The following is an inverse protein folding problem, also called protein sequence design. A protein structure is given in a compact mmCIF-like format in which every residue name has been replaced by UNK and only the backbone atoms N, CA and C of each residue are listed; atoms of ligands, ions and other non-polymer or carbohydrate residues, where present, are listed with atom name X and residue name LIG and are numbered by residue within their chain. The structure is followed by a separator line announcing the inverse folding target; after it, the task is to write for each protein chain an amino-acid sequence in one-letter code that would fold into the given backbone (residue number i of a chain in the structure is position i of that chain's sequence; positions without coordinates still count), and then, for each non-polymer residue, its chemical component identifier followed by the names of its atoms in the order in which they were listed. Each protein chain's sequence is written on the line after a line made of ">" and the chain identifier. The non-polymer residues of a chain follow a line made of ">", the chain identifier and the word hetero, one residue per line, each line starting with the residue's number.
data_IF_982512321779
#
_entry.id   IF_982512321779
#
_cell.length_a   1.000
_cell.length_b   1.000
_cell.length_c   1.000
_cell.angle_alpha   90.00
_cell.angle_beta   90.00
_cell.angle_gamma   90.00
#
_symmetry.space_group_name_H-M   'P 1'
#
loop_
_entity.id
_entity.type
_entity.pdbx_description
1 polymer ?
#
# COMPACT_ATOMS: atom_id res chain seq x y z
N UNK A 1 -8.02 2.26 9.09
CA UNK A 1 -8.20 1.90 11.02
C UNK A 1 -9.22 0.59 10.58
N UNK A 2 -9.23 -0.29 9.95
CA UNK A 2 -9.77 -1.79 9.74
C UNK A 2 -9.58 -2.66 9.98
N UNK A 3 -7.80 -3.16 10.28
CA UNK A 3 -7.17 -4.26 10.56
C UNK A 3 -7.13 -4.71 11.52
N UNK A 4 -6.81 -3.67 12.45
CA UNK A 4 -6.99 -4.19 13.96
C UNK A 4 -8.15 -4.69 14.32
N UNK A 5 -9.60 -3.98 14.31
CA UNK A 5 -10.84 -4.17 14.70
C UNK A 5 -11.71 -5.86 13.81
N UNK A 6 -10.89 -5.86 12.66
CA UNK A 6 -11.32 -7.62 12.19
C UNK A 6 -9.97 -8.53 12.46
N UNK A 7 -8.62 -8.34 12.88
CA UNK A 7 -7.82 -9.08 13.52
C UNK A 7 -8.86 -9.24 15.04
N UNK A 8 -8.93 -8.56 15.52
CA UNK A 8 -9.55 -9.17 16.59
C UNK A 8 -11.19 -9.61 16.67
N UNK A 9 -11.76 -9.50 15.69
CA UNK A 9 -13.19 -10.58 15.62
C UNK A 9 -12.86 -11.75 15.03
N UNK A 10 -12.29 -11.97 14.16
CA UNK A 10 -11.46 -13.61 13.51
C UNK A 10 -11.23 -14.07 14.88
N UNK A 11 -9.99 -13.01 15.07
CA UNK A 11 -9.11 -14.23 16.30
C UNK A 11 -10.28 -14.55 17.97
N UNK A 12 -10.63 -13.48 18.12
CA UNK A 12 -11.75 -13.63 19.58
C UNK A 12 -13.19 -14.59 18.81
N UNK A 13 -13.77 -14.60 18.08
CA UNK A 13 -15.42 -14.76 17.53
C UNK A 13 -15.35 -15.57 16.54
N UNK A 14 -13.65 -15.52 15.79
CA UNK A 14 -14.03 -16.95 14.52
C UNK A 14 -13.72 -18.26 15.37
N UNK A 15 -14.20 -19.26 14.05
CA UNK A 15 -14.49 -20.68 14.44
C UNK A 15 -13.01 -21.44 14.23
N UNK A 16 -13.40 -23.05 14.08
CA UNK A 16 -11.68 -23.62 14.17
C UNK A 16 -10.91 -23.01 13.43
N UNK A 17 -9.65 -23.28 14.10
CA UNK A 17 -8.44 -22.45 13.64
C UNK A 17 -8.42 -21.14 13.82
N UNK A 18 -9.11 -20.07 14.08
CA UNK A 18 -9.40 -18.90 14.43
C UNK A 18 -7.74 -17.90 13.94
N UNK A 19 -6.88 -18.42 15.16
CA UNK A 19 -5.49 -17.85 15.30
C UNK A 19 -5.24 -17.79 13.64
N UNK A 20 -5.08 -19.00 13.35
CA UNK A 20 -4.33 -19.70 11.95
C UNK A 20 -5.10 -18.34 10.78
N UNK A 21 -6.30 -18.63 10.78
CA UNK A 21 -7.10 -17.28 9.92
C UNK A 21 -7.03 -15.83 10.04
N UNK A 22 -6.94 -15.38 11.33
CA UNK A 22 -6.52 -13.84 12.12
C UNK A 22 -4.84 -13.68 11.42
N UNK A 23 -3.99 -14.38 11.79
CA UNK A 23 -2.79 -14.44 11.16
C UNK A 23 -2.60 -14.03 9.49
N UNK A 24 -3.29 -15.28 9.11
CA UNK A 24 -3.23 -15.04 7.35
C UNK A 24 -3.93 -13.79 6.98
N UNK A 25 -5.13 -13.31 7.43
CA UNK A 25 -6.06 -11.84 6.85
C UNK A 25 -4.88 -11.34 7.34
N UNK A 26 -3.65 -10.69 8.73
CA UNK A 26 -3.01 -10.03 8.59
C UNK A 26 -2.19 -9.93 7.87
N UNK A 27 -1.17 -11.13 7.56
CA UNK A 27 -0.32 -11.03 6.69
C UNK A 27 -0.60 -10.66 5.28
N UNK A 28 -1.95 -11.61 4.52
CA UNK A 28 -2.10 -10.93 3.41
C UNK A 28 -2.66 -9.07 2.92
N UNK A 29 -3.15 -8.98 4.06
CA UNK A 29 -2.89 -7.54 3.88
C UNK A 29 -2.10 -6.48 3.72
N UNK A 30 -1.20 -6.87 5.31
CA UNK A 30 0.05 -5.99 5.15
C UNK A 30 0.90 -6.11 4.76
N UNK A 31 1.14 -7.58 3.48
CA UNK A 31 2.11 -7.72 2.90
C UNK A 31 1.63 -6.20 1.54
N UNK A 32 0.65 -6.79 0.91
CA UNK A 32 -0.08 -5.44 -0.13
C UNK A 32 0.34 -4.18 0.10
N UNK A 33 -0.29 -3.70 1.49
CA UNK A 33 -0.12 -2.51 1.76
C UNK A 33 1.22 -2.24 2.45
N UNK A 34 2.22 -2.93 2.48
CA UNK A 34 3.50 -2.55 2.58
C UNK A 34 4.29 -2.17 1.39
N UNK A 35 4.03 -3.03 0.00
CA UNK A 35 4.36 -3.13 -1.01
C UNK A 35 3.84 -1.61 -1.66
N UNK A 36 2.47 -1.40 -1.36
CA UNK A 36 1.82 -0.23 -1.27
C UNK A 36 2.95 1.55 -1.40
N UNK A 37 3.42 1.15 0.29
CA UNK A 37 3.79 2.37 0.85
C UNK A 37 5.38 2.39 0.48
N UNK A 38 6.06 1.06 -0.14
CA UNK A 38 7.10 1.53 -0.62
C UNK A 38 6.89 2.19 -2.11
N UNK A 39 6.15 2.08 -3.20
CA UNK A 39 5.33 2.83 -4.40
C UNK A 39 5.24 4.41 -3.77
N UNK A 40 4.74 4.37 -3.02
CA UNK A 40 3.87 6.11 -2.50
C UNK A 40 5.47 6.38 -2.18
N UNK A 41 6.51 6.34 -1.01
CA UNK A 41 7.71 6.12 -0.80
C UNK A 41 8.60 6.79 -2.06
N UNK A 42 8.36 5.98 -3.27
CA UNK A 42 9.29 6.00 -4.42
C UNK A 42 8.71 7.36 -5.04
N UNK A 43 7.25 7.37 -5.20
CA UNK A 43 6.75 8.44 -6.17
C UNK A 43 7.02 9.72 -5.06
N UNK A 44 7.22 9.74 -3.78
CA UNK A 44 7.35 11.04 -2.63
C UNK A 44 8.87 11.48 -3.04
N UNK A 45 10.41 10.60 -3.27
CA UNK A 45 11.52 10.61 -3.35
C UNK A 45 11.44 10.92 -5.20
N UNK A 46 10.32 10.65 -6.41
CA UNK A 46 10.42 11.38 -7.42
C UNK A 46 10.16 12.36 -7.77
N UNK A 47 9.17 13.41 -6.86
CA UNK A 47 8.59 14.40 -6.38
C UNK A 47 9.56 15.36 -6.85
N UNK A 48 10.36 15.05 -5.67
CA UNK A 48 11.75 16.10 -4.68
C UNK A 48 12.29 15.87 -5.87
N UNK A 49 13.17 15.07 -6.56
CA UNK A 49 13.69 15.05 -7.73
C UNK A 49 13.10 15.96 -8.84
N UNK A 50 12.24 16.52 -9.45
CA UNK A 50 11.26 17.01 -10.05
C UNK A 50 11.26 18.35 -10.16
N UNK A 51 10.64 19.06 -8.82
CA UNK A 51 10.20 20.06 -8.32
C UNK A 51 10.89 20.96 -7.03
N UNK A 52 12.13 20.00 -6.40
CA UNK A 52 12.65 20.11 -5.34
C UNK A 52 12.41 20.20 -4.10
N UNK A 53 11.04 19.97 -3.79
CA UNK A 53 9.92 19.85 -2.73
C UNK A 53 9.65 18.83 -2.88
N UNK A 54 8.94 18.67 -1.02
CA UNK A 54 8.45 16.86 -0.37
C UNK A 54 6.83 16.95 -0.07
N UNK A 55 6.37 16.49 -1.01
CA UNK A 55 5.11 16.48 -1.03
C UNK A 55 4.14 15.38 -0.89
N UNK A 56 3.19 14.59 -0.31
CA UNK A 56 2.31 13.78 -0.53
C UNK A 56 1.07 14.26 -1.14
N UNK A 57 0.87 15.63 -1.35
CA UNK A 57 -0.15 15.94 -2.42
C UNK A 57 -0.40 15.61 -3.70
N UNK A 58 -1.66 14.65 -4.30
CA UNK A 58 -1.95 14.03 -5.14
C UNK A 58 -2.20 15.21 -6.60
N UNK A 59 -2.62 15.97 -5.88
CA UNK A 59 -2.65 17.15 -7.44
C UNK A 59 -1.39 17.72 -8.01
N UNK A 60 -0.28 17.69 -7.06
CA UNK A 60 1.24 18.08 -7.69
C UNK A 60 1.65 17.15 -8.03
N UNK A 61 1.52 15.84 -7.36
CA UNK A 61 2.22 14.45 -8.05
C UNK A 61 1.39 14.12 -9.79
N UNK A 62 0.09 14.45 -9.98
CA UNK A 62 -0.50 14.19 -11.35
C UNK A 62 0.40 15.27 -12.41
N UNK A 63 1.27 16.21 -11.61
CA UNK A 63 1.98 16.98 -13.31
C UNK A 63 3.06 16.37 -13.56
N UNK A 64 3.88 15.54 -12.35
CA UNK A 64 5.09 14.86 -12.67
C UNK A 64 5.24 14.03 -13.93
N UNK A 65 6.39 14.47 -14.79
CA UNK A 65 5.95 13.42 -15.93
C UNK A 65 7.13 12.41 -15.63
N UNK A 66 6.69 11.31 -15.03
CA UNK A 66 6.74 10.12 -15.25
C UNK A 66 7.47 9.01 -16.09
N UNK A 67 8.32 8.89 -16.26
CA UNK A 67 8.81 7.78 -17.52
C UNK A 67 7.92 6.57 -17.72
N UNK A 68 7.05 5.76 -18.70
CA UNK A 68 6.13 4.89 -19.00
C UNK A 68 6.74 4.10 -18.38
N UNK A 69 7.98 3.54 -18.40
CA UNK A 69 8.19 1.98 -17.72
C UNK A 69 8.12 2.26 -16.36
N UNK A 70 8.62 3.09 -15.90
CA UNK A 70 8.71 3.43 -14.23
C UNK A 70 6.32 3.27 -13.56
N UNK A 71 6.23 4.03 -14.57
CA UNK A 71 4.64 4.27 -14.55
C UNK A 71 3.99 2.76 -14.82
N UNK A 72 4.29 1.54 -15.26
CA UNK A 72 3.88 0.75 -15.15
C UNK A 72 4.07 0.19 -13.53
N UNK A 73 5.28 -0.53 -13.06
CA UNK A 73 5.97 -0.74 -12.08
C UNK A 73 4.98 0.08 -11.29
N UNK A 74 5.21 1.28 -11.04
CA UNK A 74 4.18 1.95 -9.78
C UNK A 74 2.83 1.35 -10.15
N UNK A 75 1.96 1.21 -11.23
CA UNK A 75 0.57 0.74 -11.13
C UNK A 75 0.90 -0.84 -11.16
N UNK A 76 1.25 -1.75 -11.20
CA UNK A 76 1.51 -3.20 -11.00
C UNK A 76 1.90 -2.83 -9.41
N UNK A 77 2.42 -2.21 -8.49
CA UNK A 77 2.63 -2.36 -7.21
C UNK A 77 1.09 -1.57 -6.68
N UNK A 78 1.01 -0.68 -6.77
CA UNK A 78 -0.86 -0.44 -6.58
C UNK A 78 -1.76 -1.66 -6.50
N UNK A 79 -1.92 -2.17 -7.88
CA UNK A 79 -2.56 -3.29 -8.13
C UNK A 79 -2.36 -4.27 -7.71
N UNK A 80 -1.26 -4.53 -6.86
CA UNK A 80 -1.08 -5.73 -6.20
C UNK A 80 -1.43 -5.83 -4.68
N UNK A 81 -0.99 -4.47 -4.54
CA UNK A 81 -2.00 -3.63 -2.96
C UNK A 81 -3.58 -3.69 -3.01
N UNK A 82 -3.99 -3.77 -3.71
CA UNK A 82 -5.47 -3.56 -3.95
C UNK A 82 -6.27 -4.87 -4.75
N UNK A 83 -5.42 -5.83 -4.98
CA UNK A 83 -5.93 -7.13 -5.66
C UNK A 83 -6.02 -8.05 -4.48
#
# INVERSE_FOLDING_TARGET
>A
AMLIPMYLLIGIWGGKRRIYAALKFVIYTMVGSVLMLVAILYLYFLNHNYTGGYTFDLLAMYNLNIPFGVQIWLFLAFALAFA
#
